data_IF_399931920957
#
_entry.id   IF_399931920957
#
_cell.length_a   1.000
_cell.length_b   1.000
_cell.length_c   1.000
_cell.angle_alpha   90.00
_cell.angle_beta   90.00
_cell.angle_gamma   90.00
#
_symmetry.space_group_name_H-M   'P 1'
#
loop_
_entity.id
_entity.type
_entity.pdbx_description
1 polymer ?
#
# COMPACT_ATOMS: atom_id res chain seq x y z
N UNK A 1 -13.02 3.15 51.33
CA UNK A 1 -12.33 4.17 50.47
C UNK A 1 -12.26 5.31 50.72
N UNK A 2 -13.44 6.46 51.25
CA UNK A 2 -13.51 7.27 51.06
C UNK A 2 -13.08 7.71 52.85
N UNK A 3 -12.16 7.49 53.96
CA UNK A 3 -11.96 7.44 55.07
C UNK A 3 -10.79 7.31 55.61
N UNK A 4 -9.70 7.63 54.77
CA UNK A 4 -7.86 7.66 54.47
C UNK A 4 -7.80 9.07 54.08
N UNK A 5 -8.55 9.81 54.10
CA UNK A 5 -8.24 11.17 53.46
C UNK A 5 -7.79 12.14 54.71
N UNK A 6 -6.18 12.17 55.13
CA UNK A 6 -5.48 13.29 55.66
C UNK A 6 -5.55 13.91 56.79
N UNK A 7 -5.69 13.37 58.22
CA UNK A 7 -5.93 13.95 59.44
C UNK A 7 -4.76 15.04 59.59
N UNK A 8 -3.38 15.03 58.60
CA UNK A 8 -2.39 16.42 58.85
C UNK A 8 -1.96 16.84 57.20
N UNK A 9 -2.70 17.48 57.00
CA UNK A 9 -2.31 18.53 55.61
C UNK A 9 -1.25 18.82 55.36
N UNK A 10 -0.44 19.20 56.75
CA UNK A 10 0.95 20.09 56.46
C UNK A 10 1.97 19.02 56.43
N UNK A 11 1.65 17.30 56.62
CA UNK A 11 2.54 16.47 56.56
C UNK A 11 3.02 15.82 55.49
N UNK A 12 2.56 15.84 54.22
CA UNK A 12 2.42 15.20 53.08
C UNK A 12 3.01 15.79 51.98
N UNK A 13 3.64 15.72 51.40
CA UNK A 13 4.26 16.46 49.92
C UNK A 13 3.62 16.58 48.85
N UNK A 14 3.58 17.93 48.59
CA UNK A 14 2.11 18.24 47.65
C UNK A 14 2.29 17.21 46.20
N UNK A 15 3.14 16.79 46.05
CA UNK A 15 3.17 15.65 44.81
C UNK A 15 2.04 14.71 44.93
N UNK A 16 1.64 14.36 46.45
CA UNK A 16 0.70 13.37 46.52
C UNK A 16 -0.63 13.83 46.48
N UNK A 17 -0.56 14.92 46.89
CA UNK A 17 -1.84 15.20 46.69
C UNK A 17 -2.17 15.35 44.73
N UNK A 18 -1.39 16.58 44.48
CA UNK A 18 -1.54 16.50 43.14
C UNK A 18 -1.56 14.87 42.23
N UNK A 19 -0.97 14.08 42.15
CA UNK A 19 -1.33 12.92 41.79
C UNK A 19 -2.45 12.59 42.44
N UNK A 20 -3.23 12.53 43.06
CA UNK A 20 -4.79 11.87 43.66
C UNK A 20 -5.48 12.85 43.11
N UNK A 21 -5.58 14.12 43.14
CA UNK A 21 -6.16 15.14 42.34
C UNK A 21 -6.67 14.51 41.20
N UNK A 22 -5.47 14.28 40.49
CA UNK A 22 -5.30 13.89 38.77
C UNK A 22 -6.47 12.58 38.64
N UNK A 23 -5.58 11.44 39.35
CA UNK A 23 -6.68 10.10 39.88
C UNK A 23 -8.17 10.60 39.93
N UNK A 24 -8.64 11.24 40.44
CA UNK A 24 -9.68 12.02 40.70
C UNK A 24 -10.53 12.53 39.79
N UNK A 25 -9.44 13.44 38.75
CA UNK A 25 -9.86 14.12 37.75
C UNK A 25 -10.21 12.83 36.53
N UNK A 26 -9.77 12.28 36.67
CA UNK A 26 -9.86 10.93 35.88
C UNK A 26 -11.33 9.83 36.10
N UNK A 27 -11.10 9.68 37.21
CA UNK A 27 -12.51 9.50 37.67
C UNK A 27 -13.74 9.92 37.51
N UNK A 28 -13.78 11.33 37.58
CA UNK A 28 -14.59 12.20 37.33
C UNK A 28 -15.23 12.57 35.96
N UNK A 29 -13.91 12.37 35.35
CA UNK A 29 -13.88 12.66 33.41
C UNK A 29 -14.36 11.47 33.14
N UNK A 30 -14.35 9.65 33.90
CA UNK A 30 -14.48 8.61 33.63
C UNK A 30 -16.08 8.63 34.03
N UNK A 31 -16.53 8.78 34.91
CA UNK A 31 -18.24 8.82 35.42
C UNK A 31 -18.87 9.40 34.92
N UNK A 32 -18.30 10.78 34.51
CA UNK A 32 -18.95 12.10 33.10
C UNK A 32 -19.22 11.09 32.19
N UNK A 33 -18.22 10.51 31.63
CA UNK A 33 -18.39 10.25 30.03
C UNK A 33 -19.17 9.22 30.18
N UNK A 34 -19.24 7.82 30.90
CA UNK A 34 -20.29 6.69 31.03
C UNK A 34 -21.77 7.16 31.32
N UNK A 35 -21.85 8.72 32.45
CA UNK A 35 -23.65 9.33 32.52
C UNK A 35 -23.68 9.96 31.04
N UNK A 36 -22.65 10.87 30.25
CA UNK A 36 -23.29 11.08 29.23
C UNK A 36 -23.57 10.19 28.23
N UNK A 37 -22.78 9.13 27.89
CA UNK A 37 -23.33 7.84 26.77
C UNK A 37 -24.51 7.39 27.30
N UNK A 38 -24.42 6.86 28.76
CA UNK A 38 -25.65 6.48 28.92
C UNK A 38 -27.23 7.23 28.76
N UNK A 39 -27.33 8.53 29.32
CA UNK A 39 -28.32 9.55 28.73
C UNK A 39 -28.07 9.74 27.63
N UNK A 40 -27.35 9.56 26.47
CA UNK A 40 -27.65 9.79 24.99
C UNK A 40 -27.80 8.56 24.71
N UNK A 41 -27.50 7.16 25.55
CA UNK A 41 -27.96 6.17 25.10
C UNK A 41 -29.82 5.60 25.31
N UNK A 42 -30.01 6.50 26.07
CA UNK A 42 -31.69 6.43 27.21
C UNK A 42 -32.14 7.57 26.21
N UNK A 43 -31.80 8.58 25.32
CA UNK A 43 -31.90 9.50 24.75
C UNK A 43 -32.91 9.06 23.20
N UNK A 44 -31.33 7.98 22.53
CA UNK A 44 -31.87 7.52 21.58
C UNK A 44 -32.32 6.11 21.04
N UNK A 45 -32.69 5.46 22.45
CA UNK A 45 -33.75 4.82 22.57
C UNK A 45 -35.04 5.38 22.43
N UNK A 46 -35.20 6.27 23.20
CA UNK A 46 -36.25 7.30 23.63
C UNK A 46 -36.45 7.63 22.28
N UNK A 47 -36.04 8.12 21.20
CA UNK A 47 -35.79 9.02 19.63
C UNK A 47 -36.11 7.82 18.42
N UNK A 48 -35.34 6.96 18.81
CA UNK A 48 -35.37 6.21 17.40
C UNK A 48 -35.19 4.49 17.57
N UNK A 49 -36.03 3.73 18.33
CA UNK A 49 -35.18 2.25 18.40
C UNK A 49 -34.60 1.99 17.06
N UNK A 50 -34.66 2.18 15.55
CA UNK A 50 -34.21 2.06 14.66
C UNK A 50 -32.37 1.95 14.68
N UNK A 51 -31.92 2.96 15.05
CA UNK A 51 -30.75 3.29 14.98
C UNK A 51 -30.01 2.54 15.92
N UNK A 52 -30.32 2.29 17.40
CA UNK A 52 -29.68 0.84 18.20
C UNK A 52 -29.62 -0.16 17.06
N UNK A 53 -30.33 -0.57 16.12
CA UNK A 53 -30.16 -1.32 14.99
C UNK A 53 -29.32 -1.45 13.98
N UNK A 54 -29.18 -0.67 13.48
CA UNK A 54 -28.03 0.05 12.65
C UNK A 54 -27.24 0.53 12.57
N UNK A 55 -26.68 0.86 13.81
CA UNK A 55 -25.43 1.54 13.86
C UNK A 55 -24.56 0.17 14.13
N UNK A 56 -24.98 -0.95 14.91
CA UNK A 56 -24.08 -2.12 14.65
C UNK A 56 -23.67 -2.59 13.06
N UNK A 57 -24.72 -2.77 12.76
CA UNK A 57 -24.62 -3.17 11.25
C UNK A 57 -23.58 -2.28 10.53
N UNK A 58 -23.70 -0.78 10.58
CA UNK A 58 -22.58 -0.64 10.01
C UNK A 58 -21.37 0.35 10.16
N UNK A 59 -20.90 -0.08 11.74
CA UNK A 59 -20.07 0.25 12.07
C UNK A 59 -18.61 -0.56 11.73
N UNK A 60 -18.58 -1.66 11.29
CA UNK A 60 -17.96 -2.34 10.54
C UNK A 60 -17.16 -1.78 9.37
N UNK A 61 -17.66 -1.12 8.59
CA UNK A 61 -17.94 -0.94 6.97
C UNK A 61 -17.63 0.54 7.52
N UNK A 62 -17.95 1.24 8.28
CA UNK A 62 -17.37 2.59 8.67
C UNK A 62 -15.75 3.13 8.99
N UNK A 63 -15.66 2.06 10.36
CA UNK A 63 -14.87 1.80 10.90
C UNK A 63 -13.38 1.36 9.54
N UNK A 64 -14.02 0.74 8.71
CA UNK A 64 -13.03 0.34 7.62
C UNK A 64 -13.02 1.77 6.51
N UNK A 65 -13.65 2.28 6.45
CA UNK A 65 -14.08 3.28 5.78
C UNK A 65 -12.78 4.30 6.53
N UNK A 66 -12.83 4.34 7.46
CA UNK A 66 -12.08 5.35 8.64
C UNK A 66 -10.58 4.93 8.24
N UNK A 67 -10.73 3.95 8.37
CA UNK A 67 -9.13 3.23 8.50
C UNK A 67 -8.16 3.53 7.08
N UNK A 68 -9.16 3.19 6.12
CA UNK A 68 -8.58 3.61 5.31
C UNK A 68 -8.31 4.92 4.42
N UNK A 69 -9.40 5.69 5.03
CA UNK A 69 -8.85 7.75 4.66
C UNK A 69 -7.41 7.66 5.73
N UNK A 70 -7.46 7.24 7.13
CA UNK A 70 -6.17 7.70 7.61
C UNK A 70 -5.04 7.09 6.56
N UNK A 71 -5.10 5.75 6.18
CA UNK A 71 -4.36 5.36 5.15
C UNK A 71 -3.87 5.87 3.96
N UNK A 72 -4.97 6.25 3.25
CA UNK A 72 -4.71 6.49 2.01
C UNK A 72 -5.84 7.97 1.47
N UNK A 73 -5.42 8.63 0.85
CA UNK A 73 -5.91 10.25 1.05
C UNK A 73 -7.25 9.46 -0.76
N UNK A 74 -6.96 8.98 -0.73
CA UNK A 74 -8.40 7.98 -1.87
C UNK A 74 -9.22 7.56 -0.93
N UNK A 75 -9.11 6.80 0.16
CA UNK A 75 -10.03 6.36 0.82
C UNK A 75 -11.58 6.95 0.86
N UNK A 76 -11.72 8.47 1.24
CA UNK A 76 -13.11 8.39 0.86
C UNK A 76 -13.82 8.29 -0.17
N UNK A 77 -13.02 7.88 -1.67
CA UNK A 77 -13.83 7.36 -2.79
C UNK A 77 -14.49 6.32 -2.56
N UNK A 78 -13.81 5.41 -1.65
CA UNK A 78 -15.07 3.89 -1.48
C UNK A 78 -15.96 4.05 -0.88
N UNK A 79 -16.21 5.62 0.07
CA UNK A 79 -17.44 6.29 0.84
C UNK A 79 -18.54 6.39 -0.21
N UNK A 80 -17.81 7.29 -1.18
CA UNK A 80 -18.48 7.94 -2.60
C UNK A 80 -18.85 6.61 -3.43
N UNK A 81 -18.55 5.37 -3.41
CA UNK A 81 -19.31 4.33 -4.00
C UNK A 81 -20.60 4.15 -3.72
N UNK A 82 -20.48 3.47 -1.91
CA UNK A 82 -21.61 3.07 -1.49
C UNK A 82 -22.49 3.93 -1.31
N UNK A 83 -22.19 5.44 -1.25
CA UNK A 83 -23.28 6.80 -1.07
C UNK A 83 -24.50 6.19 -2.81
N UNK A 84 -23.31 6.07 -3.29
CA UNK A 84 -24.05 5.99 -5.19
C UNK A 84 -24.79 4.81 -4.74
N UNK A 85 -24.39 3.47 -4.47
CA UNK A 85 -25.19 2.53 -4.39
C UNK A 85 -26.76 2.44 -3.46
N UNK A 86 -26.02 2.97 -2.52
CA UNK A 86 -27.37 3.59 -1.67
C UNK A 86 -28.14 4.27 -2.00
N UNK A 87 -28.34 5.82 -2.20
CA UNK A 87 -28.96 6.62 -3.03
C UNK A 87 -29.79 6.05 -4.23
N UNK A 88 -28.92 5.03 -5.15
CA UNK A 88 -29.85 4.43 -5.60
C UNK A 88 -30.35 3.60 -5.93
N UNK A 89 -30.39 2.72 -4.81
CA UNK A 89 -31.20 1.98 -4.19
C UNK A 89 -32.31 2.08 -3.11
N UNK A 90 -32.28 3.45 -2.26
CA UNK A 90 -33.08 3.56 -1.47
C UNK A 90 -33.12 5.13 -1.53
N UNK A 91 -32.86 5.76 -2.68
CA UNK A 91 -33.03 7.07 -2.47
C UNK A 91 -32.77 7.87 -1.44
N UNK A 92 -33.89 8.64 -0.97
CA UNK A 92 -33.84 10.10 0.32
C UNK A 92 -34.00 8.90 1.53
N UNK A 93 -34.22 7.95 1.69
CA UNK A 93 -34.08 7.25 2.52
C UNK A 93 -32.72 6.52 2.70
N UNK A 94 -31.82 6.38 2.50
CA UNK A 94 -30.38 6.14 2.61
C UNK A 94 -29.58 7.27 3.33
N UNK A 95 -30.11 8.36 3.12
CA UNK A 95 -29.69 9.78 3.78
C UNK A 95 -29.42 9.47 5.38
N UNK A 96 -30.18 9.30 6.29
CA UNK A 96 -30.02 8.93 7.38
C UNK A 96 -28.42 8.15 8.04
N UNK A 97 -28.73 6.95 7.77
CA UNK A 97 -27.86 5.74 7.17
C UNK A 97 -26.43 6.49 6.66
N UNK A 98 -26.25 7.09 5.67
CA UNK A 98 -25.25 7.38 4.86
C UNK A 98 -24.25 8.92 5.77
N UNK A 99 -25.54 9.62 6.42
CA UNK A 99 -25.08 10.42 7.67
C UNK A 99 -24.42 9.43 9.19
N UNK A 100 -25.01 8.68 9.61
CA UNK A 100 -24.14 7.70 10.41
C UNK A 100 -23.00 6.94 9.99
N UNK A 101 -23.34 6.47 9.47
CA UNK A 101 -21.67 5.95 8.45
C UNK A 101 -20.59 6.98 7.99
N UNK A 102 -20.58 8.38 7.66
CA UNK A 102 -19.74 9.13 7.25
C UNK A 102 -19.56 9.37 9.01
N UNK A 103 -20.47 10.09 9.47
CA UNK A 103 -19.53 10.09 10.75
C UNK A 103 -19.02 9.23 11.71
N UNK A 104 -18.94 8.00 11.75
CA UNK A 104 -18.54 7.39 12.38
C UNK A 104 -17.09 6.61 11.52
N UNK A 105 -16.96 6.88 10.25
CA UNK A 105 -15.90 6.69 9.54
C UNK A 105 -15.06 8.38 9.60
N UNK A 106 -15.18 9.35 9.86
CA UNK A 106 -14.66 10.69 10.08
C UNK A 106 -14.13 10.48 11.51
N UNK A 107 -14.42 9.54 12.63
CA UNK A 107 -14.55 10.12 13.99
C UNK A 107 -13.42 8.66 13.62
N UNK A 108 -13.26 7.39 13.63
CA UNK A 108 -12.25 6.69 13.23
C UNK A 108 -11.04 7.31 12.36
N UNK A 109 -11.47 7.84 10.87
CA UNK A 109 -10.66 8.57 10.45
C UNK A 109 -9.53 9.46 11.32
N UNK A 110 -9.88 10.32 12.10
CA UNK A 110 -9.40 11.58 13.09
C UNK A 110 -8.96 10.95 14.32
N UNK A 111 -8.98 9.70 15.17
CA UNK A 111 -8.70 9.31 16.11
C UNK A 111 -7.25 8.17 15.75
N UNK A 112 -7.62 7.33 14.46
CA UNK A 112 -6.44 7.00 13.38
C UNK A 112 -5.30 7.77 12.65
N UNK A 113 -5.47 8.64 12.82
CA UNK A 113 -4.42 9.64 12.03
C UNK A 113 -4.02 10.71 13.41
N UNK A 114 -3.35 10.62 14.03
CA UNK A 114 -2.68 11.64 15.29
C UNK A 114 -2.12 12.61 14.37
N UNK A 115 -1.62 12.41 13.16
CA UNK A 115 -1.35 14.07 12.50
C UNK A 115 -1.95 14.88 12.47
N UNK A 116 -3.68 14.52 12.50
CA UNK A 116 -4.70 15.67 12.55
C UNK A 116 -5.07 16.16 13.60
N UNK A 117 -4.90 15.68 15.11
CA UNK A 117 -5.21 16.20 16.52
C UNK A 117 -4.38 18.05 16.35
N UNK A 118 -3.70 18.08 16.36
CA UNK A 118 -3.15 19.45 16.87
C UNK A 118 -4.12 20.49 15.84
N UNK A 119 -4.51 20.53 14.29
CA UNK A 119 -5.08 20.83 13.76
C UNK A 119 -5.98 19.74 12.33
N UNK A 120 -7.00 19.81 12.75
CA UNK A 120 -7.49 18.83 11.64
C UNK A 120 -7.96 18.87 10.48
N UNK A 121 -8.36 19.81 10.45
CA UNK A 121 -9.15 20.75 9.21
C UNK A 121 -7.65 21.54 8.29
N UNK A 122 -6.86 21.72 9.27
CA UNK A 122 -5.79 22.88 8.26
C UNK A 122 -4.48 21.40 7.77
N UNK A 123 -4.41 20.50 8.45
CA UNK A 123 -3.54 19.13 8.22
C UNK A 123 -4.41 18.41 7.44
N UNK A 124 -5.62 17.95 7.26
CA UNK A 124 -6.19 17.40 6.76
C UNK A 124 -6.18 18.11 4.76
N UNK A 125 -6.15 19.45 4.82
CA UNK A 125 -6.33 19.87 3.72
C UNK A 125 -4.46 19.98 2.96
N UNK A 126 -3.40 20.24 3.80
CA UNK A 126 -2.45 20.29 3.54
C UNK A 126 -1.96 18.84 3.08
N UNK A 127 -2.64 17.65 4.11
CA UNK A 127 -2.32 16.76 3.12
C UNK A 127 -2.76 16.12 2.02
N UNK A 128 -3.75 16.60 1.76
CA UNK A 128 -4.35 16.49 0.47
C UNK A 128 -3.68 17.00 -0.51
N UNK A 129 -3.38 18.60 -0.17
CA UNK A 129 -2.15 18.76 -1.56
C UNK A 129 -0.82 18.38 -1.52
N UNK A 130 -0.24 17.86 -0.58
CA UNK A 130 1.00 17.41 -0.47
C UNK A 130 1.15 16.04 -1.26
N UNK A 131 -0.80 15.36 -0.66
CA UNK A 131 0.04 14.28 -1.73
C UNK A 131 -0.22 14.30 -2.83
N UNK A 132 -1.51 15.21 -3.53
CA UNK A 132 -1.43 15.42 -4.68
C UNK A 132 -0.75 15.64 -5.65
N UNK A 133 0.52 16.75 -4.83
CA UNK A 133 1.82 17.20 -5.62
C UNK A 133 2.68 16.66 -5.03
N UNK A 134 2.86 15.74 -4.94
CA UNK A 134 3.81 14.96 -3.87
C UNK A 134 5.20 15.11 -4.54
N UNK A 135 6.27 15.79 -4.28
CA UNK A 135 7.62 15.96 -4.94
C UNK A 135 8.11 15.46 -5.22
N UNK A 136 7.93 14.33 -5.64
CA UNK A 136 9.06 13.27 -5.58
C UNK A 136 9.96 13.44 -7.10
N UNK A 137 10.68 14.39 -7.31
CA UNK A 137 11.43 14.43 -8.68
C UNK A 137 11.98 13.16 -9.29
N UNK A 138 12.02 11.95 -8.18
CA UNK A 138 12.84 10.72 -8.72
C UNK A 138 11.95 10.23 -10.70
N UNK A 139 13.19 9.62 -11.56
CA UNK A 139 13.29 9.34 -12.37
C UNK A 139 12.81 8.14 -12.45
N UNK A 140 11.36 7.19 -13.57
CA UNK A 140 11.16 6.04 -13.79
C UNK A 140 11.25 5.56 -15.26
N UNK A 141 12.35 4.28 -15.17
CA UNK A 141 12.41 3.35 -16.12
C UNK A 141 11.22 2.74 -17.07
N UNK A 142 10.78 3.37 -17.95
CA UNK A 142 9.71 2.88 -18.82
C UNK A 142 10.12 2.58 -20.23
N UNK A 143 10.23 1.70 -20.96
CA UNK A 143 10.28 1.41 -22.11
C UNK A 143 11.93 1.88 -22.41
N UNK A 144 12.51 1.42 -21.78
CA UNK A 144 14.13 1.86 -22.14
C UNK A 144 13.98 3.20 -21.86
N UNK A 145 13.92 4.21 -21.87
CA UNK A 145 13.68 5.63 -21.43
C UNK A 145 13.60 6.00 -20.04
N UNK A 146 14.06 7.11 -19.60
CA UNK A 146 13.91 7.58 -17.94
C UNK A 146 12.98 8.85 -18.49
N UNK A 147 12.22 8.58 -17.44
CA UNK A 147 11.03 9.79 -17.33
C UNK A 147 11.00 10.63 -15.49
N UNK A 148 10.94 11.54 -15.75
CA UNK A 148 9.96 12.00 -14.62
C UNK A 148 8.83 11.96 -13.87
N UNK A 149 8.54 11.02 -12.51
CA UNK A 149 7.49 10.88 -11.92
C UNK A 149 6.55 11.15 -12.55
N UNK A 150 6.19 12.82 -12.45
CA UNK A 150 5.30 13.43 -13.27
C UNK A 150 4.73 13.63 -14.71
N UNK A 151 5.69 13.00 -15.29
CA UNK A 151 5.38 13.06 -16.54
C UNK A 151 5.90 12.22 -17.21
N UNK A 152 5.23 11.33 -16.64
CA UNK A 152 4.60 9.67 -17.61
C UNK A 152 3.93 9.73 -18.57
N UNK A 153 4.26 8.88 -19.74
CA UNK A 153 3.36 8.79 -21.11
C UNK A 153 1.92 8.33 -20.55
N UNK A 154 1.23 8.32 -21.59
CA UNK A 154 -0.67 7.77 -21.04
C UNK A 154 -0.11 6.71 -21.34
N UNK A 155 0.58 6.15 -22.05
CA UNK A 155 0.98 4.45 -22.06
C UNK A 155 1.59 3.76 -21.07
N UNK A 156 2.08 4.52 -20.10
CA UNK A 156 3.04 3.65 -18.81
C UNK A 156 1.83 3.18 -17.91
N UNK A 157 1.14 3.17 -17.52
CA UNK A 157 -0.22 2.49 -16.74
C UNK A 157 -0.81 1.36 -17.33
N UNK A 158 -1.07 1.42 -18.68
CA UNK A 158 -1.87 0.50 -19.33
C UNK A 158 -0.88 -0.86 -19.97
N UNK A 159 0.30 0.06 -20.36
CA UNK A 159 1.55 -0.96 -20.59
C UNK A 159 1.60 -2.20 -19.68
N UNK A 160 2.27 -1.28 -18.28
CA UNK A 160 2.65 -2.03 -16.92
C UNK A 160 1.49 -2.94 -16.15
N UNK A 161 0.09 -2.19 -16.58
CA UNK A 161 -1.35 -3.66 -16.39
C UNK A 161 -1.02 -4.58 -17.28
N UNK A 162 -0.63 -4.36 -18.64
CA UNK A 162 -0.60 -5.48 -19.92
C UNK A 162 0.57 -6.77 -19.42
N UNK A 163 1.62 -5.90 -18.92
CA UNK A 163 2.65 -7.09 -18.60
C UNK A 163 3.03 -7.40 -17.66
N UNK A 164 2.59 -6.97 -16.41
CA UNK A 164 2.68 -7.34 -14.78
C UNK A 164 1.29 -8.18 -14.29
N UNK A 165 0.55 -8.11 -15.24
CA UNK A 165 -0.07 -9.08 -14.57
C UNK A 165 0.16 -10.59 -15.20
N UNK A 166 -0.41 -12.00 -14.94
CA UNK A 166 -0.61 -13.08 -16.02
C UNK A 166 -1.70 -12.72 -17.03
N UNK A 167 -0.96 -13.64 -18.39
CA UNK A 167 -1.95 -13.23 -19.48
C UNK A 167 -3.37 -13.76 -19.07
N UNK A 168 -3.82 -14.50 -18.52
CA UNK A 168 -5.25 -15.27 -18.43
C UNK A 168 -6.09 -13.90 -17.86
N UNK A 169 -5.76 -13.07 -16.84
CA UNK A 169 -6.34 -12.09 -16.10
C UNK A 169 -7.07 -11.19 -16.83
N UNK A 170 -6.71 -10.71 -17.82
CA UNK A 170 -7.31 -9.64 -19.07
C UNK A 170 -8.36 -10.17 -19.82
N UNK A 171 -7.58 -11.60 -20.07
CA UNK A 171 -8.83 -12.70 -21.01
C UNK A 171 -10.05 -12.76 -20.29
N UNK A 172 -9.99 -12.72 -19.21
CA UNK A 172 -10.50 -13.54 -18.47
C UNK A 172 -11.92 -12.21 -18.12
N UNK A 173 -11.02 -10.94 -17.24
CA UNK A 173 -11.75 -9.56 -17.25
C UNK A 173 -12.43 -9.45 -18.39
N UNK A 174 -11.63 -9.47 -19.74
CA UNK A 174 -12.69 -8.92 -20.81
C UNK A 174 -13.94 -9.88 -20.96
N UNK A 175 -14.13 -11.42 -21.02
CA UNK A 175 -14.99 -12.50 -21.56
C UNK A 175 -15.84 -11.69 -20.12
N UNK A 176 -15.56 -11.58 -18.71
CA UNK A 176 -16.51 -10.98 -17.86
C UNK A 176 -17.10 -10.00 -17.94
N UNK A 177 -16.78 -9.04 -18.45
CA UNK A 177 -17.22 -7.50 -18.94
C UNK A 177 -18.10 -8.17 -20.46
N UNK A 178 -18.34 -8.84 -21.43
CA UNK A 178 -18.56 -9.12 -22.35
C UNK A 178 -20.36 -9.66 -21.62
N UNK A 179 -19.86 -10.41 -20.48
CA UNK A 179 -21.36 -11.00 -19.65
C UNK A 179 -21.85 -10.02 -19.21
N UNK A 180 -21.44 -9.49 -18.55
CA UNK A 180 -21.81 -8.95 -17.07
C UNK A 180 -22.87 -8.20 -18.50
N UNK A 181 -22.27 -7.15 -19.17
CA UNK A 181 -22.80 -6.46 -20.30
C UNK A 181 -24.06 -7.04 -21.15
N UNK A 182 -24.35 -8.21 -21.47
CA UNK A 182 -25.38 -8.92 -21.82
C UNK A 182 -26.14 -9.39 -20.54
N UNK A 183 -25.59 -9.47 -19.38
CA UNK A 183 -26.63 -9.93 -18.10
C UNK A 183 -27.23 -8.65 -17.26
N UNK A 184 -27.16 -7.57 -18.28
CA UNK A 184 -26.76 -5.96 -17.54
C UNK A 184 -28.03 -5.80 -16.82
N UNK A 185 -29.41 -6.34 -16.92
CA UNK A 185 -30.63 -5.77 -16.27
C UNK A 185 -30.55 -6.64 -14.96
N UNK A 186 -29.96 -7.98 -14.86
CA UNK A 186 -29.86 -8.26 -12.93
C UNK A 186 -28.56 -7.46 -12.82
N UNK A 187 -27.71 -7.81 -13.38
CA UNK A 187 -25.93 -7.30 -12.38
C UNK A 187 -25.97 -6.08 -12.75
N UNK A 188 -26.39 -5.22 -13.05
CA UNK A 188 -26.50 -3.16 -13.51
C UNK A 188 -25.55 -2.77 -13.03
N UNK A 189 -25.67 -2.71 -11.16
CA UNK A 189 -25.37 -1.91 -10.14
C UNK A 189 -23.99 -2.25 -9.68
N UNK A 190 -23.29 -3.61 -10.04
CA UNK A 190 -22.32 -4.56 -9.80
C UNK A 190 -21.64 -3.98 -10.60
N UNK A 191 -21.96 -3.94 -12.13
CA UNK A 191 -21.07 -3.91 -13.21
C UNK A 191 -20.82 -2.61 -12.97
N UNK A 192 -21.67 -1.15 -12.78
CA UNK A 192 -21.24 0.46 -12.88
C UNK A 192 -20.27 0.56 -11.73
N UNK A 193 -20.70 -0.27 -10.49
CA UNK A 193 -19.89 0.07 -9.60
C UNK A 193 -18.21 -0.45 -9.66
N UNK A 194 -18.20 -1.56 -10.39
CA UNK A 194 -16.96 -1.67 -10.43
C UNK A 194 -16.49 -1.05 -11.70
N UNK A 195 -17.20 -0.39 -12.85
CA UNK A 195 -16.37 0.68 -13.92
C UNK A 195 -16.12 1.15 -12.92
N UNK A 196 -16.80 2.10 -12.71
CA UNK A 196 -16.40 3.70 -11.44
C UNK A 196 -15.37 3.08 -10.64
N UNK A 197 -15.27 2.08 -9.72
CA UNK A 197 -13.61 1.72 -9.08
C UNK A 197 -12.98 1.75 -9.92
N UNK A 198 -12.50 1.21 -11.16
CA UNK A 198 -11.74 0.72 -12.10
C UNK A 198 -11.47 1.98 -12.82
N UNK A 199 -12.39 2.42 -13.73
CA UNK A 199 -12.09 3.08 -14.84
C UNK A 199 -11.38 4.66 -14.36
N UNK A 200 -12.82 5.13 -13.24
CA UNK A 200 -12.53 6.49 -13.08
C UNK A 200 -11.29 7.00 -12.16
N UNK A 201 -11.14 6.31 -10.98
CA UNK A 201 -9.28 6.93 -10.64
C UNK A 201 -8.38 6.56 -12.08
N UNK A 202 -8.18 5.40 -12.34
CA UNK A 202 -7.44 5.00 -13.50
C UNK A 202 -7.13 6.06 -14.44
N UNK A 203 -8.30 6.73 -14.77
CA UNK A 203 -8.50 7.96 -15.64
C UNK A 203 -7.98 8.67 -15.07
N UNK A 204 -8.03 8.94 -13.99
CA UNK A 204 -7.87 10.64 -13.18
C UNK A 204 -6.64 10.50 -12.75
N UNK A 205 -5.80 9.20 -12.74
CA UNK A 205 -4.16 8.98 -12.96
C UNK A 205 -3.46 9.28 -14.15
N UNK A 206 -4.33 8.67 -15.11
CA UNK A 206 -3.65 9.36 -16.31
C UNK A 206 -3.70 10.41 -16.73
N UNK A 207 -5.01 11.13 -16.68
CA UNK A 207 -5.32 12.42 -17.37
C UNK A 207 -4.33 13.53 -16.56
N UNK A 208 -4.56 13.48 -15.30
CA UNK A 208 -3.97 14.42 -14.27
C UNK A 208 -2.64 14.15 -14.36
N UNK A 209 -1.82 13.21 -14.77
CA UNK A 209 -0.15 13.02 -14.96
C UNK A 209 0.49 12.63 -13.26
N UNK A 210 -1.03 12.23 -12.37
CA UNK A 210 0.00 11.67 -11.16
C UNK A 210 1.25 11.50 -11.00
N UNK A 211 1.85 11.67 -9.81
CA UNK A 211 3.54 10.95 -9.52
C UNK A 211 3.13 9.74 -9.39
N UNK A 212 4.11 8.92 -10.41
CA UNK A 212 4.08 7.13 -9.90
C UNK A 212 5.49 6.65 -9.76
N UNK A 213 6.07 5.95 -9.39
CA UNK A 213 7.13 5.57 -9.21
C UNK A 213 6.72 3.78 -8.39
N UNK A 214 8.18 3.75 -8.59
CA UNK A 214 8.72 2.28 -8.46
C UNK A 214 7.27 1.28 -9.07
N UNK A 215 6.82 1.22 -10.50
CA UNK A 215 5.85 0.69 -11.30
C UNK A 215 4.52 0.97 -10.91
N UNK A 216 3.31 0.31 -10.52
CA UNK A 216 1.91 0.95 -10.17
C UNK A 216 1.52 0.06 -9.14
N UNK A 217 2.21 0.20 -7.60
CA UNK A 217 2.65 -0.80 -6.52
C UNK A 217 1.68 0.20 -5.94
N UNK A 218 1.46 1.46 -6.27
CA UNK A 218 0.15 2.50 -5.48
C UNK A 218 -1.01 2.28 -5.82
N UNK A 219 -1.03 1.73 -6.98
CA UNK A 219 -2.65 1.60 -7.56
C UNK A 219 -3.05 0.26 -7.28
N UNK A 220 -2.10 -0.94 -6.85
CA UNK A 220 -2.78 -2.19 -6.55
C UNK A 220 -4.08 -1.79 -6.33
N UNK A 221 -5.03 -1.15 -5.25
CA UNK A 221 -6.05 -0.92 -4.61
C UNK A 221 -7.34 -0.39 -6.22
N UNK A 222 -6.86 -0.78 -7.37
CA UNK A 222 -7.98 -0.10 -8.46
C UNK A 222 -8.49 -1.35 -9.28
N UNK A 223 -7.32 -3.18 -8.67
CA UNK A 223 -7.70 -3.95 -9.25
C UNK A 223 -8.93 -5.17 -9.17
N UNK A 224 -9.13 -4.82 -7.83
CA UNK A 224 -10.12 -5.81 -7.64
C UNK A 224 -11.67 -6.20 -8.26
N UNK A 225 -11.83 -4.91 -9.29
CA UNK A 225 -13.10 -4.95 -10.24
C UNK A 225 -12.99 -5.94 -11.29
N UNK A 226 -11.64 -6.22 -11.82
CA UNK A 226 -10.63 -6.80 -12.79
C UNK A 226 -10.71 -8.33 -12.33
N UNK A 227 -10.57 -9.00 -11.14
CA UNK A 227 -10.71 -10.03 -10.70
C UNK A 227 -12.31 -10.55 -10.49
N UNK A 228 -13.00 -9.49 -10.31
CA UNK A 228 -14.42 -9.83 -9.94
C UNK A 228 -15.09 -9.73 -12.23
N UNK A 229 -14.67 -9.19 -12.30
CA UNK A 229 -14.71 -9.43 -13.73
C UNK A 229 -14.23 -11.15 -14.21
N UNK A 230 -12.94 -11.36 -14.12
CA UNK A 230 -12.48 -12.49 -14.28
C UNK A 230 -13.67 -13.89 -13.68
N UNK A 231 -14.15 -13.84 -12.39
CA UNK A 231 -14.78 -14.20 -11.92
C UNK A 231 -16.17 -14.60 -12.59
N UNK A 232 -16.53 -13.47 -13.20
CA UNK A 232 -18.12 -13.87 -14.06
C UNK A 232 -17.75 -14.63 -15.17
N UNK A 233 -16.81 -14.78 -15.42
CA UNK A 233 -15.94 -15.83 -17.13
C UNK A 233 -16.52 -17.23 -16.33
N UNK A 234 -16.29 -17.46 -14.94
CA UNK A 234 -15.89 -18.67 -14.31
C UNK A 234 -17.27 -18.86 -14.24
N UNK A 235 -17.92 -18.00 -14.05
CA UNK A 235 -20.13 -18.14 -13.79
C UNK A 235 -20.38 -18.86 -14.81
N UNK A 236 -19.79 -19.04 -16.06
CA UNK A 236 -20.15 -19.54 -17.19
C UNK A 236 -20.16 -20.83 -17.58
N UNK A 237 -19.01 -21.17 -16.63
CA UNK A 237 -18.97 -22.79 -16.86
C UNK A 237 -19.57 -23.38 -15.43
N UNK A 238 -20.20 -24.06 -15.98
CA UNK A 238 -21.98 -24.88 -15.14
C UNK A 238 -21.54 -25.75 -14.52
N UNK A 239 -20.59 -26.64 -15.40
CA UNK A 239 -19.78 -27.83 -14.61
C UNK A 239 -18.78 -27.44 -13.38
N UNK A 240 -19.14 -28.08 -12.26
CA UNK A 240 -17.92 -27.68 -11.57
C UNK A 240 -16.55 -27.85 -11.88
N UNK A 241 -16.12 -29.55 -12.56
CA UNK A 241 -14.73 -30.43 -12.77
C UNK A 241 -14.59 -29.03 -13.81
N UNK A 242 -14.69 -28.64 -14.40
CA UNK A 242 -14.63 -27.73 -16.16
C UNK A 242 -14.02 -26.38 -15.32
N UNK A 243 -14.84 -26.11 -14.36
CA UNK A 243 -14.96 -24.75 -13.85
C UNK A 243 -13.69 -24.81 -12.96
N UNK A 244 -13.41 -25.55 -11.87
CA UNK A 244 -12.18 -25.67 -11.31
C UNK A 244 -10.71 -26.17 -11.98
N UNK A 245 -11.22 -27.02 -13.36
CA UNK A 245 -10.03 -27.14 -14.20
C UNK A 245 -9.35 -25.55 -15.09
N UNK A 246 -10.46 -24.81 -15.21
CA UNK A 246 -10.42 -23.87 -15.93
C UNK A 246 -9.48 -22.43 -14.69
N UNK A 247 -9.54 -22.67 -13.57
CA UNK A 247 -9.63 -21.95 -12.76
C UNK A 247 -7.99 -22.49 -12.53
N UNK A 248 -7.70 -23.68 -12.32
CA UNK A 248 -6.08 -24.09 -11.79
C UNK A 248 -5.10 -24.04 -13.05
N UNK A 249 -5.88 -23.81 -14.54
CA UNK A 249 -4.70 -23.76 -15.47
C UNK A 249 -5.16 -21.90 -15.80
N UNK A 250 -5.69 -21.27 -15.36
CA UNK A 250 -5.61 -19.59 -15.03
C UNK A 250 -4.40 -19.33 -14.48
N UNK A 251 -4.49 -20.05 -13.22
CA UNK A 251 -3.19 -19.59 -11.94
C UNK A 251 -1.92 -20.36 -12.21
N UNK A 252 -2.19 -21.20 -13.48
CA UNK A 252 -0.37 -22.36 -13.66
C UNK A 252 0.52 -20.71 -13.77
N UNK A 253 0.62 -19.68 -14.78
CA UNK A 253 1.70 -18.66 -14.85
C UNK A 253 2.38 -18.33 -13.78
N UNK A 254 1.17 -17.58 -12.94
CA UNK A 254 1.68 -17.26 -11.66
C UNK A 254 1.74 -18.11 -10.81
N UNK A 255 1.62 -19.17 -10.59
CA UNK A 255 2.38 -20.49 -9.89
C UNK A 255 3.85 -20.69 -10.84
N UNK A 256 3.71 -21.16 -11.52
CA UNK A 256 5.56 -20.96 -11.85
C UNK A 256 5.74 -20.00 -12.00
N UNK A 257 5.71 -18.40 -12.38
CA UNK A 257 6.49 -17.29 -11.94
C UNK A 257 6.83 -17.55 -10.28
N UNK A 258 5.91 -17.41 -9.73
CA UNK A 258 6.18 -17.46 -7.86
C UNK A 258 7.50 -18.60 -7.18
N UNK A 259 7.39 -19.53 -8.20
CA UNK A 259 8.35 -20.49 -7.96
C UNK A 259 9.66 -19.93 -8.62
N UNK A 260 10.08 -19.65 -9.77
CA UNK A 260 10.80 -19.49 -10.53
C UNK A 260 11.88 -18.18 -10.08
N UNK A 261 10.72 -17.40 -9.65
CA UNK A 261 11.44 -15.80 -8.80
C UNK A 261 11.19 -15.89 -7.68
N UNK A 262 11.43 -16.91 -6.74
CA UNK A 262 11.72 -16.75 -5.07
C UNK A 262 12.95 -16.83 -5.33
N UNK A 263 13.17 -15.70 -4.13
CA UNK A 263 12.26 -15.06 -3.24
C UNK A 263 11.93 -13.45 -3.88
N UNK A 264 12.11 -13.05 -4.71
CA UNK A 264 11.68 -12.25 -5.46
C UNK A 264 10.51 -11.83 -6.66
N UNK A 265 9.56 -12.51 -6.28
CA UNK A 265 8.22 -12.53 -7.03
C UNK A 265 7.53 -11.07 -7.14
N UNK A 266 8.07 -10.23 -6.99
CA UNK A 266 7.89 -8.66 -7.13
C UNK A 266 8.33 -8.38 -8.30
N UNK A 267 9.37 -8.66 -8.81
CA UNK A 267 9.96 -8.33 -10.10
C UNK A 267 9.28 -9.20 -11.25
N UNK A 268 8.12 -9.80 -10.98
CA UNK A 268 7.19 -10.30 -12.65
C UNK A 268 7.41 -9.83 -13.54
N UNK A 269 7.58 -9.99 -14.47
CA UNK A 269 6.77 -9.64 -15.94
C UNK A 269 6.95 -10.95 -17.13
N UNK A 270 5.38 -10.84 -17.28
CA UNK A 270 4.82 -11.62 -18.04
C UNK A 270 5.79 -12.57 -19.44
N UNK A 271 4.86 -13.13 -20.26
CA UNK A 271 5.54 -13.94 -21.04
C UNK A 271 5.57 -12.84 -22.45
N UNK A 272 4.53 -12.27 -22.58
CA UNK A 272 4.82 -10.88 -23.46
C UNK A 272 6.00 -10.03 -23.73
N UNK A 273 6.26 -9.93 -22.77
CA UNK A 273 7.40 -8.99 -22.92
C UNK A 273 8.53 -9.60 -22.93
N UNK A 274 8.81 -10.84 -22.77
CA UNK A 274 9.74 -11.79 -22.60
C UNK A 274 10.42 -11.91 -20.86
N UNK A 275 9.29 -12.17 -20.18
CA UNK A 275 9.28 -12.23 -18.73
C UNK A 275 10.45 -11.40 -18.21
N UNK A 276 11.04 -11.29 -16.96
CA UNK A 276 12.00 -10.63 -15.96
C UNK A 276 13.05 -10.30 -17.31
N UNK A 277 13.65 -11.12 -17.97
CA UNK A 277 15.10 -10.87 -18.54
C UNK A 277 14.70 -9.71 -19.71
N UNK A 278 13.10 -10.15 -20.11
CA UNK A 278 12.72 -9.18 -21.43
C UNK A 278 12.13 -7.69 -20.77
N UNK A 279 12.06 -7.86 -19.50
CA UNK A 279 11.66 -6.41 -19.25
C UNK A 279 13.58 -5.38 -18.89
N UNK A 280 14.62 -6.34 -18.58
CA UNK A 280 16.07 -5.50 -17.93
C UNK A 280 16.02 -4.76 -18.80
N UNK A 281 16.58 -3.62 -18.10
CA UNK A 281 17.01 -2.01 -19.03
C UNK A 281 15.53 -1.43 -19.60
N UNK A 282 14.24 -1.72 -19.57
CA UNK A 282 12.89 -0.96 -20.11
C UNK A 282 12.34 -0.55 -19.26
N UNK A 283 12.14 -1.53 -18.17
CA UNK A 283 10.97 -1.77 -17.33
C UNK A 283 11.92 -1.37 -15.52
N UNK A 284 11.55 -1.11 -14.85
CA UNK A 284 11.80 -1.00 -13.36
C UNK A 284 11.45 -2.67 -12.84
N UNK A 285 12.92 -3.41 -12.09
CA UNK A 285 13.04 -4.97 -11.58
C UNK A 285 12.83 -4.99 -10.62
N UNK A 286 14.25 -4.75 -9.57
CA UNK A 286 14.63 -4.52 -8.38
C UNK A 286 14.36 -3.30 -7.47
N UNK A 287 13.46 -2.75 -7.89
CA UNK A 287 13.64 -1.07 -7.12
C UNK A 287 13.26 -0.95 -5.74
N UNK A 288 13.16 -1.99 -4.81
CA UNK A 288 13.20 -2.30 -3.45
C UNK A 288 14.72 -2.64 -3.10
N UNK A 289 15.52 -3.23 -4.00
CA UNK A 289 17.23 -3.46 -3.41
C UNK A 289 16.95 -4.85 -2.74
N UNK A 290 15.77 -5.67 -3.00
CA UNK A 290 15.96 -6.56 -2.14
C UNK A 290 17.39 -7.77 -2.31
N UNK A 291 17.51 -7.75 -3.43
CA UNK A 291 18.82 -8.18 -3.57
C UNK A 291 20.19 -7.90 -2.79
N UNK A 292 19.87 -6.94 -2.44
CA UNK A 292 21.10 -6.41 -1.35
C UNK A 292 21.45 -7.29 -0.26
N UNK A 293 20.23 -8.08 0.26
CA UNK A 293 20.14 -9.28 1.53
C UNK A 293 21.06 -10.02 0.60
N UNK A 294 20.94 -10.93 -0.09
CA UNK A 294 21.87 -11.39 -1.59
C UNK A 294 23.32 -11.36 -0.89
N UNK A 295 23.40 -10.03 -1.31
CA UNK A 295 24.99 -9.91 -1.59
C UNK A 295 25.64 -9.49 -0.41
N UNK A 296 24.90 -9.22 0.93
CA UNK A 296 25.43 -9.04 1.95
C UNK A 296 25.39 -10.44 2.49
N UNK A 297 24.82 -11.70 2.28
CA UNK A 297 24.56 -12.80 2.93
C UNK A 297 26.37 -13.37 2.02
N UNK A 298 26.05 -13.23 1.04
CA UNK A 298 27.78 -13.11 -0.32
C UNK A 298 28.64 -12.79 0.38
N UNK A 299 29.03 -11.70 0.67
CA UNK A 299 30.60 -10.90 1.73
C UNK A 299 30.19 -11.31 2.29
N UNK A 300 29.35 -11.63 3.56
CA UNK A 300 30.03 -12.55 5.11
C UNK A 300 30.64 -13.60 4.99
N UNK A 301 30.12 -14.34 3.90
CA UNK A 301 30.86 -15.53 3.90
C UNK A 301 31.98 -15.73 2.93
N UNK A 302 32.13 -14.29 2.30
CA UNK A 302 33.78 -14.78 1.17
C UNK A 302 34.53 -13.87 1.13
N UNK A 303 34.00 -12.20 1.79
CA UNK A 303 34.73 -11.61 2.34
C UNK A 303 35.57 -11.94 3.55
N UNK A 304 37.36 -11.63 3.44
CA UNK A 304 38.36 -11.32 4.79
C UNK A 304 37.07 -10.38 5.72
N UNK A 305 37.44 -10.89 6.76
CA UNK A 305 37.24 -10.29 8.11
C UNK A 305 37.62 -8.39 7.52
N UNK A 306 36.83 -7.75 8.74
CA UNK A 306 37.66 -6.40 8.19
C UNK A 306 37.59 -5.65 7.27
N UNK A 307 36.69 -6.44 6.07
CA UNK A 307 37.14 -5.60 4.25
C UNK A 307 35.60 -4.62 4.15
N UNK A 308 36.10 -3.68 3.98
CA UNK A 308 35.61 -2.29 3.91
C UNK A 308 34.74 -2.08 2.45
N UNK A 309 33.51 -1.53 2.60
CA UNK A 309 32.11 -2.05 1.54
C UNK A 309 31.34 -0.75 1.30
N UNK A 310 31.75 -0.73 -0.17
CA UNK A 310 30.82 0.30 -0.43
C UNK A 310 29.58 -0.32 -0.56
N UNK A 311 28.64 0.07 -0.39
CA UNK A 311 27.01 -0.24 -1.34
C UNK A 311 26.73 1.37 -1.49
N UNK A 312 26.55 0.76 -2.94
CA UNK A 312 26.16 1.94 -4.14
C UNK A 312 24.36 2.27 -3.75
N UNK A 313 23.46 2.94 -3.76
CA UNK A 313 21.98 3.55 -3.22
C UNK A 313 21.94 3.12 -1.97
N UNK A 314 20.73 2.60 -1.39
CA UNK A 314 20.33 2.70 0.22
C UNK A 314 21.01 1.52 0.38
N UNK A 315 22.15 1.84 1.21
CA UNK A 315 23.26 0.94 1.86
C UNK A 315 22.65 0.89 3.30
N UNK A 316 21.48 1.11 3.56
CA UNK A 316 20.57 0.52 4.87
C UNK A 316 20.46 -0.67 4.87
N UNK A 317 19.53 -1.02 3.57
CA UNK A 317 19.02 -2.36 2.84
C UNK A 317 20.29 -3.25 3.45
N UNK A 318 21.06 -3.20 2.92
CA UNK A 318 22.66 -4.11 3.05
C UNK A 318 22.57 -4.49 4.69
N UNK A 319 23.06 -3.48 5.39
CA UNK A 319 23.54 -3.48 6.60
C UNK A 319 22.54 -4.12 7.71
N UNK A 320 21.67 -4.00 7.35
CA UNK A 320 20.54 -5.09 8.10
C UNK A 320 21.16 -6.60 7.93
N UNK A 321 21.55 -6.83 7.22
CA UNK A 321 22.04 -8.46 6.90
C UNK A 321 23.40 -8.54 6.82
N UNK A 322 24.78 -7.23 6.83
CA UNK A 322 26.22 -7.08 7.21
C UNK A 322 26.60 -7.42 8.73
N UNK A 323 27.44 -8.88 8.60
CA UNK A 323 27.83 -9.15 9.93
C UNK A 323 28.51 -8.24 10.42
N UNK A 324 29.50 -7.46 10.05
CA UNK A 324 30.54 -6.10 10.05
C UNK A 324 29.61 -4.45 9.67
N UNK A 325 28.34 -4.54 10.08
CA UNK A 325 27.77 -3.30 9.79
C UNK A 325 28.66 -1.69 9.79
N UNK A 326 29.76 -1.89 10.86
CA UNK A 326 30.39 -0.57 11.12
C UNK A 326 31.39 -0.28 9.08
N UNK A 327 31.56 -1.64 9.01
CA UNK A 327 32.64 -1.37 7.64
C UNK A 327 32.04 -1.36 6.19
N UNK A 328 30.38 -0.85 6.20
CA UNK A 328 29.59 -0.68 5.46
C UNK A 328 29.51 0.97 4.78
N UNK A 329 29.62 1.52 3.67
CA UNK A 329 29.84 2.80 3.97
C UNK A 329 28.54 2.88 2.49
N UNK A 330 27.81 4.27 2.85
CA UNK A 330 27.03 4.42 1.33
C UNK A 330 26.54 6.00 1.21
N UNK A 331 26.03 6.43 0.82
CA UNK A 331 25.60 8.03 0.82
C UNK A 331 25.63 8.39 2.07
N UNK A 332 25.28 7.89 2.92
CA UNK A 332 24.69 8.75 4.34
C UNK A 332 25.28 8.60 5.08
N UNK A 333 26.66 7.97 4.48
CA UNK A 333 27.84 7.85 5.30
C UNK A 333 29.34 8.11 4.47
N UNK A 334 29.65 9.73 4.48
CA UNK A 334 30.51 10.39 3.36
C UNK A 334 31.53 9.94 3.50
N UNK A 335 31.73 10.00 5.09
CA UNK A 335 33.19 10.22 5.43
C UNK A 335 34.09 8.25 5.75
N UNK A 336 33.84 8.18 3.97
CA UNK A 336 34.71 6.76 4.43
C UNK A 336 35.86 6.14 3.84
N UNK A 337 36.36 5.79 4.68
CA UNK A 337 37.87 5.33 4.08
C UNK A 337 37.90 4.32 2.96
N UNK A 338 38.20 5.44 1.83
CA UNK A 338 39.31 4.99 0.64
C UNK A 338 40.35 4.48 0.78
N UNK A 339 40.86 3.12 -0.13
CA UNK A 339 39.83 2.39 -0.94
C UNK A 339 39.11 1.32 -0.14
N UNK A 340 37.93 0.86 -1.28
CA UNK A 340 37.16 -0.13 -0.35
C UNK A 340 38.05 -1.55 -1.52
N UNK A 341 37.34 -2.63 -0.52
CA UNK A 341 37.61 -3.80 -0.93
C UNK A 341 36.69 -4.42 -1.79
N UNK A 342 35.32 -4.11 -1.72
CA UNK A 342 34.26 -4.47 -1.98
C UNK A 342 33.30 -3.41 -2.95
N UNK A 343 32.59 -3.29 -3.72
CA UNK A 343 31.62 -2.57 -4.16
C UNK A 343 30.08 -3.16 -4.82
N UNK A 344 29.39 -2.84 -3.70
CA UNK A 344 27.70 -3.54 -4.37
C UNK A 344 27.46 -2.37 -5.15
N UNK A 345 26.83 -2.69 -6.21
CA UNK A 345 25.62 -2.17 -7.24
C UNK A 345 24.56 -2.66 -8.04
N UNK A 346 23.63 -2.06 -8.01
CA UNK A 346 22.26 -2.43 -7.67
C UNK A 346 22.34 -2.20 -9.63
N UNK A 347 21.66 -2.99 -10.39
CA UNK A 347 21.38 -2.17 -12.17
C UNK A 347 20.16 -1.44 -11.56
N UNK A 348 19.25 -0.86 -11.07
CA UNK A 348 18.58 -0.07 -11.13
C UNK A 348 19.55 1.74 -11.21
N UNK A 349 19.37 2.20 -12.25
CA UNK A 349 19.14 3.47 -13.07
C UNK A 349 20.72 3.43 -13.81
N UNK A 350 21.48 1.79 -13.85
CA UNK A 350 22.53 1.07 -14.57
C UNK A 350 23.61 2.01 -13.28
N UNK A 351 23.79 1.49 -12.47
CA UNK A 351 24.64 1.83 -11.27
C UNK A 351 25.48 0.57 -11.07
N UNK A 352 25.15 -0.65 -11.79
CA UNK A 352 25.94 -1.80 -12.15
C UNK A 352 26.87 -1.18 -13.29
N UNK A 353 27.04 -0.67 -14.00
CA UNK A 353 27.86 -0.15 -15.20
C UNK A 353 28.62 1.58 -14.87
N UNK A 354 27.82 2.28 -14.02
CA UNK A 354 28.65 3.54 -14.02
C UNK A 354 29.23 3.66 -12.59
N UNK A 355 28.94 2.88 -11.63
CA UNK A 355 29.56 3.05 -10.30
C UNK A 355 30.67 1.91 -10.52
N UNK A 356 32.23 2.25 -10.35
CA UNK A 356 33.17 1.60 -10.47
C UNK A 356 33.27 0.24 -11.78
N UNK A 357 32.95 1.41 -13.46
CA UNK A 357 33.28 0.68 -14.37
C UNK A 357 34.35 -0.51 -14.40
N UNK A 358 35.54 0.03 -14.53
CA UNK A 358 36.63 -1.09 -14.58
C UNK A 358 36.79 -1.88 -13.58
N UNK A 359 36.17 -2.26 -12.19
CA UNK A 359 36.66 -3.25 -11.87
C UNK A 359 35.92 -4.49 -12.22
N UNK A 360 36.75 -5.44 -11.51
CA UNK A 360 35.71 -6.73 -11.60
C UNK A 360 35.09 -7.42 -11.08
N UNK A 361 33.85 -7.58 -11.90
CA UNK A 361 32.80 -8.58 -11.10
C UNK A 361 33.05 -10.04 -10.50
N UNK A 362 33.02 -10.21 -9.53
CA UNK A 362 33.08 -11.27 -8.58
C UNK A 362 32.00 -12.22 -8.51
N UNK A 363 30.38 -11.63 -8.34
CA UNK A 363 29.75 -12.21 -7.81
C UNK A 363 28.22 -11.02 -9.01
N UNK A 364 27.64 -12.53 -8.91
CA UNK A 364 26.11 -11.24 -9.81
C UNK A 364 25.07 -12.03 -8.79
N UNK A 365 23.97 -11.68 -8.73
CA UNK A 365 22.46 -12.17 -8.11
C UNK A 365 21.74 -11.40 -9.22
N UNK A 366 20.88 -12.43 -9.92
CA UNK A 366 20.28 -12.65 -10.74
C UNK A 366 19.01 -13.54 -10.76
N UNK A 367 18.02 -13.48 -10.69
CA UNK A 367 16.53 -13.90 -11.25
C UNK A 367 15.86 -14.01 -12.77
N UNK A 368 15.31 -14.84 -12.99
CA UNK A 368 14.51 -14.71 -14.34
C UNK A 368 15.07 -14.55 -15.35
N UNK A 369 16.35 -14.71 -15.29
CA UNK A 369 17.17 -14.07 -16.45
C UNK A 369 18.05 -12.48 -16.50
N UNK A 370 17.09 -12.25 -15.19
CA UNK A 370 17.83 -10.63 -15.09
C UNK A 370 18.74 -10.54 -14.15
N UNK A 371 19.79 -9.68 -14.32
CA UNK A 371 20.71 -9.28 -13.41
C UNK A 371 19.93 -7.76 -12.22
N UNK A 372 20.09 -8.17 -10.96
CA UNK A 372 19.53 -7.32 -9.86
C UNK A 372 20.60 -6.58 -9.45
N UNK A 373 22.06 -7.02 -8.83
CA UNK A 373 22.94 -6.77 -8.28
C UNK A 373 24.00 -7.44 -8.51
N UNK A 374 25.41 -6.39 -8.74
CA UNK A 374 26.54 -7.07 -9.19
C UNK A 374 27.40 -6.81 -7.64
N UNK A 375 28.37 -7.43 -7.27
CA UNK A 375 29.25 -6.98 -6.33
C UNK A 375 30.55 -6.95 -7.06
N UNK A 376 31.69 -5.98 -6.99
CA UNK A 376 32.75 -5.86 -7.73
C UNK A 376 34.18 -5.63 -6.76
N UNK A 377 35.14 -6.02 -7.31
CA UNK A 377 36.44 -6.11 -6.43
C UNK A 377 37.21 -4.92 -7.36
N UNK A 378 37.70 -3.44 -6.67
CA UNK A 378 38.32 -2.68 -7.79
C UNK A 378 39.61 -2.76 -7.65
#
# INVERSE_FOLDING_TARGET
ILSYIAKNIAGVSAEIYTQRYFVLFLQLRACYFLLSTFALLLVLRKLNLQLLITIPRLLPAALLLGFTTSTRILGPYAGILVAYYALRTKRRQALPALAIYAVIALIAAYISWPYLWPNPIARFYGSFIEMSSYPWFGEVLFNGEKYLADNLPYSYLPALFAIQFTEPVWILAAIGLFFACKDFSQKRDLLILSLLWFLLPTLLFILLRVSLYDNFRQLLFLLPPVFLLAGVAFERIKQIQWQTAAIALSLLPGMVALVNLHPYQYIYYNSIVGGVSGAQGRFETDYWLTSYREAAEYLNQNAPAGSLIWVEGQGHLYSIFAEEEENVYSWSRPEAPAPFDYIVATTRYGLDKTVYPNAEIVHVISRGGAILAVIKKP
#
